data_IF_858514073607
#
_entry.id   IF_858514073607
#
_cell.length_a   1.000
_cell.length_b   1.000
_cell.length_c   1.000
_cell.angle_alpha   90.00
_cell.angle_beta   90.00
_cell.angle_gamma   90.00
#
_symmetry.space_group_name_H-M   'P 1'
#
loop_
_entity.id
_entity.type
_entity.pdbx_description
1 polymer ?
#
# COMPACT_ATOMS: atom_id res chain seq x y z
N UNK A 1 2.38 9.39 4.48
CA UNK A 1 2.20 8.20 3.94
C UNK A 1 1.39 7.92 2.79
N UNK A 2 0.09 9.05 2.59
CA UNK A 2 -0.46 8.62 1.96
C UNK A 2 -0.56 9.28 0.61
N UNK A 3 0.58 10.51 0.15
CA UNK A 3 1.13 11.31 -0.67
C UNK A 3 1.36 10.34 -1.94
N UNK A 4 2.41 8.84 -1.62
CA UNK A 4 2.67 7.58 -2.52
C UNK A 4 1.44 6.90 -2.81
N UNK A 5 0.08 7.06 -2.35
CA UNK A 5 -0.78 6.34 -2.66
C UNK A 5 -1.11 6.06 -4.34
N UNK A 6 -1.60 4.72 -4.97
CA UNK A 6 -1.98 4.90 -6.16
C UNK A 6 -3.68 4.79 -6.04
N UNK A 7 -4.41 6.34 -6.68
CA UNK A 7 -5.39 6.63 -6.36
C UNK A 7 -6.30 5.57 -7.57
N UNK A 8 -7.18 4.88 -6.85
CA UNK A 8 -8.38 4.05 -7.44
C UNK A 8 -9.93 4.84 -7.04
N UNK A 9 -10.62 5.49 -7.67
CA UNK A 9 -11.74 6.16 -7.30
C UNK A 9 -12.19 6.59 -6.07
N UNK A 10 -11.41 7.79 -5.79
CA UNK A 10 -11.47 8.51 -4.35
C UNK A 10 -10.59 7.75 -2.94
N UNK A 11 -10.27 6.53 -3.48
CA UNK A 11 -9.65 5.62 -2.68
C UNK A 11 -8.11 5.57 -3.23
N UNK A 12 -7.04 5.32 -1.94
CA UNK A 12 -5.96 4.78 -2.78
C UNK A 12 -4.96 3.75 -1.77
N UNK A 13 -4.47 3.21 -2.39
CA UNK A 13 -3.46 1.91 -1.56
C UNK A 13 -2.10 1.74 -1.99
N UNK A 14 -1.19 2.04 -0.94
CA UNK A 14 -0.05 2.61 -0.35
C UNK A 14 0.63 1.39 0.15
N UNK A 15 2.09 1.23 0.38
CA UNK A 15 2.84 0.06 1.13
C UNK A 15 3.32 1.09 2.39
N UNK A 16 3.23 1.13 3.37
CA UNK A 16 3.58 1.15 4.63
C UNK A 16 4.99 1.20 5.00
N UNK A 17 5.37 2.29 5.22
CA UNK A 17 6.97 2.71 5.12
C UNK A 17 7.54 1.84 6.26
N UNK A 18 8.88 0.98 5.69
CA UNK A 18 9.41 0.01 6.85
C UNK A 18 8.58 -0.96 7.19
N UNK A 19 8.04 -1.60 6.13
CA UNK A 19 7.06 -2.73 6.19
C UNK A 19 6.96 -3.48 4.98
N UNK A 20 7.42 -4.48 4.27
CA UNK A 20 7.16 -4.48 3.07
C UNK A 20 6.30 -5.75 2.90
N UNK A 21 5.48 -5.80 3.61
CA UNK A 21 4.28 -6.78 4.35
C UNK A 21 2.94 -6.54 4.55
N UNK A 22 3.26 -5.00 4.27
CA UNK A 22 1.86 -4.14 5.15
C UNK A 22 1.49 -2.98 4.08
N UNK A 23 0.41 -2.92 3.62
CA UNK A 23 -0.16 -1.78 2.97
C UNK A 23 -1.13 -1.06 3.56
N UNK A 24 -1.41 0.13 3.28
CA UNK A 24 -2.24 1.19 3.66
C UNK A 24 -3.38 1.73 2.67
N UNK A 25 -4.62 1.39 3.07
CA UNK A 25 -6.01 2.15 2.37
C UNK A 25 -5.69 3.92 3.04
N UNK A 26 -5.61 5.06 1.55
CA UNK A 26 -5.98 6.16 2.03
C UNK A 26 -7.41 6.65 1.26
N UNK A 27 -7.89 7.21 1.71
CA UNK A 27 -8.87 7.93 1.44
C UNK A 27 -8.59 9.52 0.94
N UNK A 28 -9.27 10.18 0.02
CA UNK A 28 -8.94 11.14 -0.77
C UNK A 28 -9.55 12.06 -0.36
N UNK A 29 -10.18 12.73 0.81
CA UNK A 29 -11.12 13.79 1.27
C UNK A 29 -10.38 15.19 1.39
N UNK A 30 -11.22 16.06 0.89
CA UNK A 30 -10.69 17.66 0.90
C UNK A 30 -9.58 18.03 0.68
N UNK A 31 -8.75 18.49 1.44
CA UNK A 31 -6.83 18.80 0.85
C UNK A 31 -5.67 17.82 1.06
N UNK A 32 -6.48 16.81 2.02
CA UNK A 32 -5.41 15.88 2.34
C UNK A 32 -5.23 14.83 2.80
N UNK A 33 -4.92 13.60 1.80
CA UNK A 33 -5.18 12.22 2.00
C UNK A 33 -4.84 11.80 3.55
N UNK A 34 -5.69 11.08 3.70
CA UNK A 34 -5.80 10.31 5.23
C UNK A 34 -5.60 9.28 5.20
N UNK A 35 -4.79 8.33 5.80
CA UNK A 35 -4.81 6.80 5.85
C UNK A 35 -6.15 5.92 6.61
N UNK A 36 -6.97 5.42 6.41
CA UNK A 36 -8.06 4.62 6.71
C UNK A 36 -7.76 3.30 7.78
N UNK A 37 -7.18 1.76 6.93
CA UNK A 37 -6.81 0.76 7.18
C UNK A 37 -5.91 0.62 6.37
N UNK A 38 -5.34 -0.55 7.72
CA UNK A 38 -3.75 -0.58 7.61
C UNK A 38 -4.01 -2.46 7.75
N UNK A 39 -3.52 -2.63 6.34
CA UNK A 39 -3.94 -4.70 5.78
C UNK A 39 -2.14 -5.30 6.18
N UNK A 40 -2.34 -6.32 6.62
CA UNK A 40 -0.90 -7.55 6.59
C UNK A 40 -0.95 -8.50 5.04
N UNK A 41 -0.48 -8.59 4.34
CA UNK A 41 -0.36 -9.61 3.75
C UNK A 41 -0.30 -11.04 4.31
N UNK A 42 -0.61 -12.10 4.12
CA UNK A 42 -0.59 -13.40 4.14
C UNK A 42 0.89 -13.64 4.19
N UNK A 43 1.50 -14.12 5.00
CA UNK A 43 2.57 -14.80 5.71
C UNK A 43 3.04 -15.53 4.18
N UNK A 44 4.70 -14.85 4.28
CA UNK A 44 5.78 -15.13 3.15
C UNK A 44 5.30 -14.21 1.54
N UNK A 45 4.06 -12.94 1.71
CA UNK A 45 3.90 -12.40 1.17
C UNK A 45 4.01 -11.04 1.13
N UNK A 46 4.52 -10.20 0.08
CA UNK A 46 4.73 -8.80 0.31
C UNK A 46 3.72 -8.16 -0.39
N UNK A 47 3.73 -6.92 0.09
CA UNK A 47 2.64 -5.84 -0.81
C UNK A 47 3.45 -5.58 -2.62
N UNK A 48 2.78 -5.71 -3.23
CA UNK A 48 3.45 -4.96 -4.82
C UNK A 48 2.85 -3.92 -5.22
N UNK A 49 3.62 -2.82 -5.38
CA UNK A 49 2.39 -1.47 -5.21
C UNK A 49 2.39 -1.63 -6.91
N UNK A 50 2.77 -1.93 -7.62
CA UNK A 50 2.70 -2.27 -9.41
C UNK A 50 1.32 -2.68 -9.55
N UNK A 51 1.07 -3.63 -8.88
CA UNK A 51 -0.28 -4.68 -9.14
C UNK A 51 -1.50 -4.07 -8.06
N UNK A 52 -0.99 -3.80 -7.27
CA UNK A 52 -2.18 -3.39 -5.75
C UNK A 52 -2.13 -4.63 -5.17
N UNK A 53 -1.80 -5.73 -5.14
CA UNK A 53 -1.93 -7.28 -4.51
C UNK A 53 -1.32 -7.09 -3.50
N UNK A 54 -1.02 -8.53 -3.01
CA UNK A 54 0.11 -9.04 -2.24
C UNK A 54 0.70 -10.06 -3.13
N UNK A 55 2.13 -10.32 -3.42
CA UNK A 55 2.59 -11.43 -4.41
C UNK A 55 4.02 -11.40 -3.40
N UNK A 56 4.44 -13.02 -4.12
CA UNK A 56 6.22 -13.05 -3.51
C UNK A 56 6.83 -12.08 -4.20
N UNK A 57 7.48 -13.12 -3.08
CA UNK A 57 9.05 -11.69 -2.81
C UNK A 57 9.69 -11.08 -3.97
N UNK A 58 10.01 -12.10 -4.83
CA UNK A 58 10.47 -11.94 -6.19
C UNK A 58 10.02 -11.11 -7.29
N UNK A 59 8.69 -10.64 -6.89
CA UNK A 59 7.98 -9.94 -7.67
C UNK A 59 7.63 -8.70 -6.99
N UNK A 60 8.27 -8.69 -6.06
CA UNK A 60 7.89 -7.27 -5.32
C UNK A 60 9.48 -6.48 -5.37
N UNK A 61 9.31 -4.89 -6.04
CA UNK A 61 10.34 -3.74 -5.33
C UNK A 61 10.35 -3.60 -3.75
N UNK A 62 10.81 -4.35 -2.88
CA UNK A 62 10.96 -3.34 -1.71
C UNK A 62 12.06 -2.90 -1.21
N UNK A 63 12.40 -1.46 -1.59
CA UNK A 63 13.56 -1.30 -0.62
C UNK A 63 13.29 -1.03 0.16
N UNK A 64 14.48 -1.54 1.74
CA UNK A 64 14.16 -1.21 2.63
C UNK A 64 15.04 -0.27 3.26
#
# INVERSE_FOLDING_TARGET
LCNSAVILNSSGLTRLPGSCDIFVHCRFEGDAPSPTNTMRCSDGLLWNQVTLTCDYARNVKCES
#
